data_IF_352975564792
#
_entry.id   IF_352975564792
#
_cell.length_a   1.000
_cell.length_b   1.000
_cell.length_c   1.000
_cell.angle_alpha   90.00
_cell.angle_beta   90.00
_cell.angle_gamma   90.00
#
_symmetry.space_group_name_H-M   'P 1'
#
loop_
_entity.id
_entity.type
_entity.pdbx_description
1 polymer ?
#
# COMPACT_ATOMS: atom_id res chain seq x y z
N UNK A 1 -12.98 -16.06 44.84
CA UNK A 1 -11.38 -15.78 45.72
C UNK A 1 -10.96 -16.89 44.45
N UNK A 2 -9.78 -16.26 43.88
CA UNK A 2 -9.12 -16.74 42.33
C UNK A 2 -7.72 -18.43 42.82
N UNK A 3 -7.65 -19.31 41.99
CA UNK A 3 -6.38 -19.13 41.31
C UNK A 3 -6.44 -19.65 40.30
N UNK A 4 -5.83 -19.43 38.78
CA UNK A 4 -5.56 -20.10 37.81
C UNK A 4 -4.08 -20.25 37.76
N UNK A 5 -3.40 -21.23 37.51
CA UNK A 5 -1.94 -21.41 37.30
C UNK A 5 -1.92 -22.63 35.70
N UNK A 6 -1.52 -21.36 35.26
CA UNK A 6 -0.86 -22.46 33.74
C UNK A 6 0.68 -21.78 33.77
N UNK A 7 1.46 -22.68 33.53
CA UNK A 7 2.88 -22.24 33.28
C UNK A 7 3.02 -21.78 31.89
N UNK A 8 3.86 -19.92 31.98
CA UNK A 8 4.58 -19.34 31.13
C UNK A 8 5.60 -20.13 30.85
N UNK A 9 5.88 -21.02 29.77
CA UNK A 9 7.23 -20.82 28.47
C UNK A 9 6.57 -21.43 27.67
N UNK A 10 6.60 -21.12 26.48
CA UNK A 10 6.86 -21.56 25.05
C UNK A 10 5.50 -21.52 24.52
N UNK A 11 4.68 -20.26 24.41
CA UNK A 11 3.75 -19.63 23.09
C UNK A 11 3.79 -18.70 22.40
N UNK A 12 5.14 -18.12 21.82
CA UNK A 12 5.52 -16.50 21.36
C UNK A 12 5.36 -16.45 19.73
N UNK A 13 5.09 -17.86 19.56
CA UNK A 13 5.21 -18.03 18.33
C UNK A 13 3.98 -18.97 17.19
N UNK A 14 3.05 -19.40 18.04
CA UNK A 14 2.11 -19.86 17.53
C UNK A 14 0.77 -19.15 17.38
N UNK A 15 0.68 -17.75 17.98
CA UNK A 15 0.10 -16.91 17.53
C UNK A 15 -0.06 -15.68 16.40
N UNK A 16 0.98 -15.88 15.83
CA UNK A 16 1.20 -15.28 14.77
C UNK A 16 0.76 -16.53 13.45
N UNK A 17 1.21 -17.87 13.37
CA UNK A 17 0.93 -18.39 12.46
C UNK A 17 -0.68 -18.59 12.21
N UNK A 18 -1.55 -17.95 12.90
CA UNK A 18 -3.27 -17.40 12.59
C UNK A 18 -3.29 -16.61 11.01
N UNK A 19 -2.47 -16.17 11.12
CA UNK A 19 -1.52 -14.76 9.82
C UNK A 19 -2.85 -14.61 9.08
N UNK A 20 -3.60 -13.41 8.65
CA UNK A 20 -4.21 -12.55 8.01
C UNK A 20 -4.31 -13.38 6.82
N UNK A 21 -5.56 -13.66 6.35
CA UNK A 21 -5.93 -14.38 5.44
C UNK A 21 -5.64 -13.92 3.92
N UNK A 22 -4.81 -14.64 2.82
CA UNK A 22 -4.12 -13.86 2.33
C UNK A 22 -2.70 -13.30 2.08
N UNK A 23 -2.12 -13.37 2.98
CA UNK A 23 -0.64 -13.03 3.29
C UNK A 23 0.13 -13.64 2.38
N UNK A 24 0.68 -13.56 1.49
CA UNK A 24 2.15 -13.81 1.17
C UNK A 24 3.27 -12.64 0.56
N UNK A 25 4.34 -13.13 1.43
CA UNK A 25 5.81 -12.40 1.29
C UNK A 25 5.79 -11.92 -0.20
N UNK A 26 5.98 -10.55 -0.12
CA UNK A 26 6.38 -9.67 -1.54
C UNK A 26 4.69 -9.13 -2.24
N UNK A 27 4.09 -9.21 -1.56
CA UNK A 27 2.44 -9.43 -2.26
C UNK A 27 2.50 -7.90 -2.72
N UNK A 28 2.97 -6.85 -2.03
CA UNK A 28 2.93 -5.21 -2.32
C UNK A 28 4.37 -5.16 -3.15
N UNK A 29 5.05 -5.29 -3.57
CA UNK A 29 6.40 -5.45 -4.90
C UNK A 29 5.41 -5.45 -6.31
N UNK A 30 5.34 -3.95 -6.72
CA UNK A 30 4.98 -3.14 -7.66
C UNK A 30 4.92 -4.13 -8.83
N UNK A 31 3.79 -4.99 -9.34
CA UNK A 31 3.79 -5.55 -10.75
C UNK A 31 4.84 -5.26 -11.64
N UNK A 32 5.96 -5.47 -12.88
CA UNK A 32 5.89 -4.44 -13.65
C UNK A 32 4.98 -4.65 -14.76
N UNK A 33 5.14 -3.44 -15.44
CA UNK A 33 3.96 -2.95 -15.98
C UNK A 33 4.44 -3.73 -17.42
N UNK A 34 2.93 -3.61 -18.21
CA UNK A 34 3.80 -4.51 -19.93
C UNK A 34 4.25 -3.50 -20.76
N UNK A 35 5.30 -4.21 -21.40
CA UNK A 35 5.67 -3.42 -22.65
C UNK A 35 4.85 -3.12 -23.72
N UNK A 36 3.85 -3.40 -23.90
CA UNK A 36 2.77 -3.01 -24.79
C UNK A 36 1.45 -2.22 -24.35
N UNK A 37 2.00 -1.07 -23.43
CA UNK A 37 1.18 -0.02 -23.17
C UNK A 37 1.17 1.20 -23.95
N UNK A 38 -0.10 1.36 -24.01
CA UNK A 38 -0.12 2.54 -25.56
C UNK A 38 -1.11 3.17 -25.34
N UNK A 39 -1.38 4.36 -26.15
CA UNK A 39 -2.42 5.48 -25.29
C UNK A 39 -2.09 6.00 -24.08
N UNK A 40 -3.43 6.93 -23.77
CA UNK A 40 -2.92 7.45 -22.05
C UNK A 40 -2.58 8.45 -21.75
N UNK A 41 -1.86 9.20 -22.83
CA UNK A 41 -0.50 10.22 -22.16
C UNK A 41 -1.28 10.75 -21.48
N UNK A 42 -2.49 11.51 -21.91
CA UNK A 42 -3.65 12.35 -21.42
C UNK A 42 -3.77 11.98 -19.52
N UNK A 43 -3.98 11.15 -19.29
CA UNK A 43 -4.13 10.86 -17.86
C UNK A 43 -2.63 10.80 -17.35
N UNK A 44 -1.77 10.18 -17.77
CA UNK A 44 -0.49 9.93 -17.51
C UNK A 44 0.07 11.79 -17.05
N UNK A 45 -0.33 12.70 -17.85
CA UNK A 45 0.12 13.83 -18.16
C UNK A 45 -0.25 14.17 -16.81
N UNK A 46 -1.32 14.12 -16.83
CA UNK A 46 -2.47 14.91 -15.39
C UNK A 46 -1.47 13.98 -13.96
N UNK A 47 -1.57 12.33 -14.16
CA UNK A 47 -0.82 12.51 -12.90
C UNK A 47 0.55 13.37 -12.47
N UNK A 48 0.87 13.28 -13.88
CA UNK A 48 2.72 13.53 -13.60
C UNK A 48 2.32 15.15 -12.76
N UNK A 49 1.59 15.88 -13.42
CA UNK A 49 1.64 17.26 -12.77
C UNK A 49 0.96 17.48 -11.04
N UNK A 50 0.17 16.03 -10.99
CA UNK A 50 -0.36 16.35 -9.91
C UNK A 50 0.85 15.63 -8.66
N UNK A 51 1.23 14.56 -8.83
CA UNK A 51 2.07 13.83 -8.08
C UNK A 51 3.56 14.14 -8.27
N UNK A 52 3.99 14.58 -9.25
CA UNK A 52 5.12 15.15 -10.17
C UNK A 52 5.74 16.97 -10.09
N UNK A 53 5.00 17.50 -10.43
CA UNK A 53 5.40 18.93 -10.89
C UNK A 53 5.12 19.71 -9.78
N UNK A 54 4.09 19.22 -8.49
CA UNK A 54 3.80 19.94 -7.35
C UNK A 54 4.81 19.17 -6.04
N UNK A 55 5.42 18.61 -6.46
CA UNK A 55 6.36 18.75 -5.39
C UNK A 55 7.27 19.40 -4.75
N UNK A 56 7.40 20.39 -5.84
CA UNK A 56 8.48 21.43 -5.69
C UNK A 56 7.93 22.68 -5.46
N UNK A 57 6.42 22.40 -5.20
CA UNK A 57 5.14 23.57 -4.76
C UNK A 57 5.60 23.84 -2.86
N UNK A 58 4.66 25.39 -2.94
CA UNK A 58 4.59 25.15 -1.02
C UNK A 58 3.85 24.57 -0.62
N UNK A 59 3.12 23.51 -1.17
CA UNK A 59 2.21 21.75 -0.70
C UNK A 59 3.65 20.76 -0.72
N UNK A 60 5.05 21.08 -0.98
CA UNK A 60 5.88 19.68 -0.58
C UNK A 60 5.89 19.11 0.73
N UNK A 61 5.02 17.59 0.63
CA UNK A 61 5.13 17.18 1.91
C UNK A 61 3.77 16.93 2.33
N UNK A 62 2.77 17.54 1.54
CA UNK A 62 1.09 17.34 1.74
C UNK A 62 0.87 15.46 1.10
N UNK A 63 -0.19 14.93 1.60
CA UNK A 63 -0.54 13.90 1.23
C UNK A 63 -1.30 14.00 -0.13
N UNK A 64 -0.96 13.76 -1.24
CA UNK A 64 -1.52 13.65 -2.54
C UNK A 64 -2.39 12.70 -2.91
N UNK A 65 -4.10 12.36 -2.69
CA UNK A 65 -4.58 11.57 -3.30
C UNK A 65 -5.23 11.63 -4.57
N UNK A 66 -5.34 10.56 -5.78
CA UNK A 66 -5.81 10.50 -6.61
C UNK A 66 -6.66 9.33 -7.15
N UNK A 67 -8.24 9.44 -7.55
CA UNK A 67 -8.96 8.08 -7.94
C UNK A 67 -9.05 8.63 -8.95
N UNK A 68 -8.07 6.73 -9.73
CA UNK A 68 -8.65 6.98 -10.98
C UNK A 68 -10.28 5.85 -11.20
N UNK A 69 -11.41 6.15 -12.01
CA UNK A 69 -12.39 5.94 -12.38
C UNK A 69 -12.73 5.92 -13.36
N UNK A 70 -13.93 4.46 -13.66
CA UNK A 70 -13.96 4.17 -14.91
C UNK A 70 -14.69 2.30 -15.01
N UNK A 71 -15.30 2.46 -16.36
CA UNK A 71 -15.94 1.23 -16.83
C UNK A 71 -14.56 0.39 -16.22
N UNK A 72 -15.29 -1.19 -15.93
CA UNK A 72 -14.82 -2.52 -16.10
C UNK A 72 -13.65 -2.78 -17.16
N UNK A 73 -12.63 -3.23 -17.32
CA UNK A 73 -11.49 -3.43 -18.68
C UNK A 73 -11.14 -1.84 -19.55
N UNK A 74 -11.57 -0.77 -18.45
CA UNK A 74 -11.01 0.48 -19.19
C UNK A 74 -9.58 0.35 -18.46
N UNK A 75 -8.92 -0.57 -18.37
CA UNK A 75 -6.76 -0.47 -18.22
C UNK A 75 -6.65 0.32 -16.54
N UNK A 76 -6.86 0.60 -16.45
CA UNK A 76 -6.79 1.75 -14.93
C UNK A 76 -5.42 1.07 -14.16
N UNK A 77 -6.04 -0.02 -13.51
CA UNK A 77 -4.48 -0.49 -12.82
C UNK A 77 -3.29 -0.72 -13.74
N UNK A 78 -3.34 -0.52 -15.04
CA UNK A 78 -2.00 -0.83 -16.21
C UNK A 78 -1.90 0.53 -16.61
N UNK A 79 -2.35 1.53 -16.36
CA UNK A 79 -2.47 2.83 -15.88
C UNK A 79 -1.33 3.40 -14.88
N UNK A 80 -1.94 3.03 -13.82
CA UNK A 80 -1.09 3.35 -12.78
C UNK A 80 0.35 2.51 -12.57
N UNK A 81 -0.11 1.28 -13.00
CA UNK A 81 1.48 0.75 -13.38
C UNK A 81 2.64 1.34 -14.20
N UNK A 82 2.30 1.42 -15.31
CA UNK A 82 2.60 2.81 -16.47
C UNK A 82 3.78 3.94 -15.33
N UNK A 83 2.46 4.62 -14.90
CA UNK A 83 2.54 5.44 -14.06
C UNK A 83 4.00 5.07 -12.97
N UNK A 84 3.85 4.70 -12.17
CA UNK A 84 5.08 3.55 -11.18
C UNK A 84 6.12 3.27 -12.17
N UNK A 85 6.02 2.66 -12.92
CA UNK A 85 7.15 2.52 -14.03
C UNK A 85 7.88 3.63 -14.48
N UNK A 86 7.50 4.57 -14.86
CA UNK A 86 7.90 6.40 -15.52
C UNK A 86 8.66 6.81 -14.35
N UNK A 87 8.22 6.92 -13.54
CA UNK A 87 8.15 7.97 -12.16
C UNK A 87 9.00 7.06 -10.99
N UNK A 88 9.68 5.60 -11.03
CA UNK A 88 10.23 5.26 -10.22
C UNK A 88 11.32 5.93 -9.19
N UNK A 89 12.28 6.68 -10.16
CA UNK A 89 12.64 7.26 -9.37
C UNK A 89 12.77 8.40 -8.93
N UNK A 90 11.41 8.51 -8.99
CA UNK A 90 10.61 10.26 -8.57
C UNK A 90 9.97 9.44 -6.38
N UNK A 91 10.10 8.23 -6.48
CA UNK A 91 9.72 7.88 -5.04
C UNK A 91 10.72 6.83 -4.15
N UNK A 92 10.96 6.97 -3.27
CA UNK A 92 11.68 5.71 -2.30
C UNK A 92 11.55 4.84 -1.98
N UNK A 93 9.83 4.30 -2.36
CA UNK A 93 8.90 3.17 -2.09
C UNK A 93 7.76 3.45 -2.63
N UNK A 94 7.66 2.16 -3.76
CA UNK A 94 6.10 2.07 -4.19
C UNK A 94 5.22 0.98 -3.97
N UNK A 95 4.54 0.98 -3.02
CA UNK A 95 3.83 0.26 -2.59
C UNK A 95 2.04 -0.32 -3.45
N UNK A 96 2.41 -1.66 -3.84
CA UNK A 96 1.04 -1.75 -4.94
C UNK A 96 0.33 -2.56 -3.70
N UNK A 97 -1.23 -2.34 -3.55
CA UNK A 97 -2.08 -3.04 -2.03
C UNK A 97 -3.19 -3.30 -2.99
N UNK A 98 -3.79 -4.57 -2.87
CA UNK A 98 -5.16 -5.20 -3.24
C UNK A 98 -5.53 -4.87 -2.31
N UNK A 99 -6.58 -4.10 -2.30
CA UNK A 99 -7.65 -3.21 -1.67
C UNK A 99 -9.27 -3.75 -1.81
N UNK A 100 -9.02 -5.25 -1.83
CA UNK A 100 -10.92 -5.92 -2.52
C UNK A 100 -11.10 -6.48 -0.41
N UNK A 101 -10.83 -6.32 0.02
CA UNK A 101 -11.33 -6.72 1.45
C UNK A 101 -10.18 -6.01 2.42
N UNK A 102 -10.85 -5.77 3.87
CA UNK A 102 -9.66 -5.73 4.86
C UNK A 102 -8.76 -6.45 4.92
N UNK A 103 -9.11 -7.49 5.03
CA UNK A 103 -7.90 -8.46 5.82
C UNK A 103 -6.87 -8.47 4.16
N UNK A 104 -7.04 -8.05 3.05
CA UNK A 104 -5.93 -8.23 2.22
C UNK A 104 -5.60 -6.85 1.97
N UNK A 105 -6.15 -5.93 2.44
CA UNK A 105 -5.44 -4.29 2.72
C UNK A 105 -4.59 -4.91 3.84
N UNK A 106 -5.17 -5.62 5.14
CA UNK A 106 -4.37 -5.62 6.65
C UNK A 106 -3.12 -6.52 6.39
N UNK A 107 -3.55 -7.30 5.53
CA UNK A 107 -2.23 -8.35 4.78
C UNK A 107 -1.04 -7.36 4.32
N UNK A 108 -1.24 -6.88 3.43
CA UNK A 108 -0.94 -5.28 2.49
C UNK A 108 -0.12 -4.58 3.61
N UNK A 109 -0.53 -4.01 4.49
CA UNK A 109 0.42 -3.31 5.38
C UNK A 109 1.24 -4.44 6.26
N UNK A 110 0.97 -5.34 6.71
CA UNK A 110 2.10 -6.56 7.18
C UNK A 110 3.02 -6.62 6.22
N UNK A 111 2.67 -6.98 5.27
CA UNK A 111 4.28 -6.94 4.01
C UNK A 111 4.77 -5.95 3.62
N UNK A 112 4.32 -4.97 4.06
CA UNK A 112 5.10 -3.62 3.88
C UNK A 112 6.08 -3.36 5.00
N UNK A 113 5.65 -3.64 6.73
CA UNK A 113 6.30 -3.75 7.40
C UNK A 113 7.34 -4.33 7.12
N UNK A 114 6.83 -5.84 7.02
CA UNK A 114 8.13 -6.72 6.32
C UNK A 114 9.27 -6.51 5.60
N UNK A 115 8.89 -5.68 4.96
CA UNK A 115 10.10 -4.72 3.46
C UNK A 115 10.52 -4.35 4.10
N UNK A 116 9.91 -3.15 5.32
CA UNK A 116 10.87 -1.95 5.83
C UNK A 116 11.04 -2.09 7.10
N UNK A 117 11.36 -3.48 7.90
CA UNK A 117 11.34 -2.72 8.98
C UNK A 117 12.39 -3.91 9.24
N UNK A 118 13.45 -2.93 10.08
CA UNK A 118 15.03 -3.12 10.49
C UNK A 118 14.78 -4.21 12.42
N UNK A 119 13.85 -4.02 13.17
CA UNK A 119 13.27 -4.88 14.06
C UNK A 119 11.65 -5.14 14.28
N UNK A 120 11.34 -6.37 14.72
CA UNK A 120 9.97 -6.19 15.56
C UNK A 120 8.97 -6.14 14.75
N UNK A 121 7.90 -6.49 13.95
CA UNK A 121 6.91 -6.32 13.09
C UNK A 121 6.16 -6.49 14.53
N UNK A 122 5.22 -6.16 14.82
CA UNK A 122 3.51 -6.65 15.83
C UNK A 122 2.67 -6.81 15.03
N UNK A 123 2.36 -6.93 13.82
CA UNK A 123 1.13 -6.84 13.83
C UNK A 123 1.24 -5.84 11.93
N UNK A 124 0.03 -5.55 11.26
CA UNK A 124 -0.33 -4.86 10.33
C UNK A 124 -0.51 -3.58 10.05
N UNK A 125 -0.46 -2.73 11.51
CA UNK A 125 -0.52 -1.32 11.89
C UNK A 125 0.96 -0.98 11.84
N UNK A 126 1.72 -1.53 11.86
CA UNK A 126 3.25 -1.72 11.82
C UNK A 126 3.82 -1.00 10.45
N UNK A 127 3.13 -1.18 9.69
CA UNK A 127 2.43 -0.93 7.73
C UNK A 127 2.42 0.89 7.75
N UNK A 128 1.21 0.48 8.62
CA UNK A 128 0.95 2.16 8.57
C UNK A 128 1.77 3.11 9.46
N UNK A 129 2.06 2.57 10.44
CA UNK A 129 3.17 3.18 11.30
C UNK A 129 4.50 3.77 10.45
N UNK A 130 4.99 2.74 9.72
CA UNK A 130 5.70 3.35 8.80
C UNK A 130 5.19 4.53 7.70
N UNK A 131 4.39 4.77 7.10
CA UNK A 131 3.84 5.45 6.31
C UNK A 131 3.51 6.73 7.03
N UNK A 132 3.57 6.98 8.53
CA UNK A 132 3.24 8.34 8.89
C UNK A 132 4.93 8.70 9.53
N UNK A 133 5.63 7.49 9.77
CA UNK A 133 7.15 8.39 10.02
C UNK A 133 8.11 8.64 9.08
N UNK A 134 7.47 7.51 7.85
CA UNK A 134 8.52 8.03 6.67
C UNK A 134 8.43 9.21 5.64
N UNK A 135 9.03 10.50 6.13
CA UNK A 135 9.48 11.61 5.50
C UNK A 135 9.69 12.01 3.97
N UNK A 136 10.33 11.06 3.62
CA UNK A 136 10.39 10.55 2.11
C UNK A 136 9.59 10.73 0.91
N UNK A 137 9.64 10.77 -0.09
CA UNK A 137 8.11 10.47 -1.03
C UNK A 137 7.85 9.03 -1.53
N UNK A 138 6.68 8.15 -0.85
CA UNK A 138 6.75 7.58 -1.36
C UNK A 138 5.19 7.22 -2.24
N UNK A 139 4.73 6.22 -2.78
CA UNK A 139 3.64 5.96 -3.64
C UNK A 139 3.23 4.83 -3.36
N UNK A 140 1.42 4.58 -2.97
CA UNK A 140 0.86 3.89 -2.88
C UNK A 140 0.09 3.71 -3.82
N UNK A 141 -0.59 2.25 -4.68
CA UNK A 141 -1.30 2.24 -5.38
C UNK A 141 -2.14 0.78 -4.65
N UNK A 142 -3.65 1.58 -4.43
CA UNK A 142 -4.64 0.45 -4.05
C UNK A 142 -5.36 0.14 -5.43
N UNK A 143 -5.06 -1.15 -5.84
CA UNK A 143 -6.09 -1.90 -6.58
C UNK A 143 -7.59 -1.98 -6.35
N UNK A 144 -8.57 -2.22 -7.34
CA UNK A 144 -9.84 -2.90 -6.72
C UNK A 144 -10.41 -2.75 -5.29
N UNK A 145 -10.23 -1.19 -5.43
CA UNK A 145 -10.84 -0.61 -4.06
C UNK A 145 -12.46 0.00 -4.58
N UNK A 146 -13.00 -0.86 -4.81
CA UNK A 146 -14.25 -0.69 -5.42
C UNK A 146 -15.56 -1.24 -4.54
N UNK A 147 -15.27 -1.51 -3.06
CA UNK A 147 -16.00 -1.58 -1.88
C UNK A 147 -16.31 -0.57 -1.11
N UNK A 148 -17.50 0.29 -1.06
CA UNK A 148 -18.34 1.56 -0.71
C UNK A 148 -18.22 1.11 0.87
N UNK A 149 -17.94 -0.29 0.91
CA UNK A 149 -17.96 -0.61 2.80
C UNK A 149 -17.19 -0.30 3.27
N UNK A 150 -15.55 -0.44 2.09
CA UNK A 150 -14.29 -0.30 3.11
C UNK A 150 -13.69 0.59 3.44
N UNK A 151 -13.79 0.93 4.88
CA UNK A 151 -13.02 2.03 5.34
C UNK A 151 -11.92 2.60 4.82
N UNK A 152 -11.70 3.12 3.61
CA UNK A 152 -10.52 3.76 3.19
C UNK A 152 -10.13 4.99 4.22
N UNK A 153 -10.97 5.62 5.46
CA UNK A 153 -10.62 6.64 5.62
C UNK A 153 -9.54 5.79 6.98
N UNK A 154 -10.05 4.82 7.42
CA UNK A 154 -8.25 4.77 8.10
C UNK A 154 -7.22 4.91 7.52
N UNK A 155 -7.09 5.34 6.44
CA UNK A 155 -5.58 6.33 5.49
C UNK A 155 -5.36 7.61 5.63
N UNK A 156 -6.98 8.29 6.27
CA UNK A 156 -6.83 9.97 6.18
C UNK A 156 -5.82 10.46 7.33
N UNK A 157 -5.57 9.98 8.62
CA UNK A 157 -4.22 10.75 9.73
C UNK A 157 -3.28 10.52 9.32
#
# INVERSE_FOLDING_TARGET
>A
MCLQVFQFYYIQTLTLRIWLEGYVEGMTHCPTSTSLFTGRKTILNVLEDYFIKDLLSEDAGRRKIFLLHGLGGAGKTQCALEFARKFNTSFTDICFIIAESEDSIKASYYDIAMRHASMSVQGWESGFKWFKTHKENWLIIMDNADNAQLNLEIHRS
#
